data_IF_060090253777
#
_entry.id   IF_060090253777
#
_cell.length_a   1.000
_cell.length_b   1.000
_cell.length_c   1.000
_cell.angle_alpha   90.00
_cell.angle_beta   90.00
_cell.angle_gamma   90.00
#
_symmetry.space_group_name_H-M   'P 1'
#
loop_
_entity.id
_entity.type
_entity.pdbx_description
1 polymer ?
#
# COMPACT_ATOMS: atom_id res chain seq x y z
N UNK A 1 -2.33 -17.00 6.42
CA UNK A 1 -0.91 -16.90 5.78
C UNK A 1 -0.20 -15.67 6.16
N UNK A 2 -0.16 -15.14 7.45
CA UNK A 2 1.44 -14.55 8.28
C UNK A 2 2.05 -16.23 8.95
N UNK A 3 1.51 -17.07 9.67
CA UNK A 3 2.07 -17.95 9.81
C UNK A 3 2.25 -19.16 8.90
N UNK A 4 2.01 -18.84 7.91
CA UNK A 4 2.22 -19.73 6.69
C UNK A 4 3.52 -19.35 6.06
N UNK A 5 3.70 -18.33 6.00
CA UNK A 5 5.12 -17.19 5.12
C UNK A 5 5.98 -17.39 6.23
N UNK A 6 6.06 -17.47 7.31
CA UNK A 6 6.91 -17.38 8.99
C UNK A 6 7.31 -18.89 8.70
N UNK A 7 6.44 -19.79 8.43
CA UNK A 7 6.76 -21.21 9.18
C UNK A 7 7.86 -21.73 7.18
N UNK A 8 7.54 -21.38 6.01
CA UNK A 8 8.17 -21.35 4.58
C UNK A 8 9.62 -20.77 5.35
N UNK A 9 9.97 -19.56 5.50
CA UNK A 9 11.14 -19.00 5.92
C UNK A 9 12.01 -19.69 6.62
N UNK A 10 11.48 -20.20 7.76
CA UNK A 10 11.90 -20.83 9.29
C UNK A 10 12.70 -22.25 8.36
N UNK A 11 11.80 -22.98 7.75
CA UNK A 11 12.07 -24.11 6.67
C UNK A 11 12.88 -23.80 5.85
N UNK A 12 13.32 -22.47 5.32
CA UNK A 12 14.24 -22.20 4.26
C UNK A 12 15.86 -21.81 4.90
N UNK A 13 15.96 -21.24 5.83
CA UNK A 13 16.76 -21.05 6.51
C UNK A 13 17.04 -21.73 7.92
N UNK A 14 16.60 -23.35 8.00
CA UNK A 14 16.87 -23.94 9.23
C UNK A 14 16.32 -23.70 10.25
N UNK A 15 15.76 -22.22 10.89
CA UNK A 15 16.00 -21.39 12.12
C UNK A 15 15.20 -22.28 13.29
N UNK A 16 14.88 -22.05 13.99
CA UNK A 16 14.22 -22.44 15.52
C UNK A 16 12.99 -21.83 15.36
N UNK A 17 12.10 -22.67 16.20
CA UNK A 17 10.82 -22.12 16.26
C UNK A 17 10.67 -20.51 17.28
N UNK A 18 12.14 -20.68 18.13
CA UNK A 18 11.44 -19.72 19.15
C UNK A 18 12.32 -18.46 18.54
N UNK A 19 12.93 -18.39 17.78
CA UNK A 19 14.13 -17.32 17.05
C UNK A 19 13.42 -16.31 16.26
N UNK A 20 13.58 -15.28 16.88
CA UNK A 20 12.69 -14.05 16.00
C UNK A 20 12.67 -14.20 14.40
N UNK A 21 11.57 -14.07 13.96
CA UNK A 21 11.18 -13.91 12.44
C UNK A 21 11.84 -13.09 11.64
N UNK A 22 12.06 -11.84 12.22
CA UNK A 22 12.50 -10.65 11.25
C UNK A 22 13.60 -10.83 10.83
N UNK A 23 14.66 -10.70 11.82
CA UNK A 23 16.09 -10.72 11.12
C UNK A 23 16.14 -12.18 10.02
N UNK A 24 15.31 -13.09 9.46
CA UNK A 24 15.33 -13.98 8.80
C UNK A 24 14.34 -13.38 7.31
N UNK A 25 13.30 -12.64 8.22
CA UNK A 25 13.31 -11.80 6.92
C UNK A 25 13.91 -10.98 5.98
N UNK A 26 14.71 -9.96 6.81
CA UNK A 26 15.95 -9.31 5.84
C UNK A 26 16.47 -10.04 5.42
N UNK A 27 17.40 -11.51 6.69
CA UNK A 27 18.82 -11.62 5.55
C UNK A 27 18.32 -12.48 4.16
N UNK A 28 16.58 -12.82 4.28
CA UNK A 28 16.26 -13.25 2.85
C UNK A 28 15.76 -12.24 1.42
N UNK A 29 15.69 -10.91 2.26
CA UNK A 29 15.37 -9.46 1.31
C UNK A 29 13.49 -9.86 1.05
N UNK A 30 12.86 -10.75 1.73
CA UNK A 30 11.32 -11.32 1.88
C UNK A 30 10.87 -10.23 2.23
N UNK A 31 9.80 -9.11 1.64
CA UNK A 31 8.93 -8.70 2.42
C UNK A 31 7.92 -9.30 3.21
N UNK A 32 7.65 -8.95 4.54
CA UNK A 32 6.85 -9.82 5.35
C UNK A 32 5.09 -9.38 4.98
N UNK A 33 4.26 -10.03 4.72
CA UNK A 33 2.66 -10.15 3.94
C UNK A 33 2.39 -8.76 4.13
N UNK A 34 2.41 -8.32 5.46
CA UNK A 34 1.32 -7.23 5.84
C UNK A 34 1.79 -5.62 5.24
N UNK A 35 3.51 -6.16 5.06
CA UNK A 35 3.94 -5.37 4.11
C UNK A 35 3.89 -5.16 2.53
N UNK A 36 3.98 -6.49 2.07
CA UNK A 36 3.97 -6.81 0.88
C UNK A 36 1.89 -6.59 0.00
N UNK A 37 1.04 -6.62 0.99
CA UNK A 37 -0.45 -6.40 0.93
C UNK A 37 -0.24 -4.52 0.82
N UNK A 38 -0.01 -3.94 1.90
CA UNK A 38 0.59 -2.53 1.46
C UNK A 38 1.23 -1.72 0.56
N UNK A 39 2.17 -2.52 0.15
CA UNK A 39 2.88 -2.10 -1.54
C UNK A 39 1.83 -2.62 -2.42
N UNK A 40 1.28 -3.87 -2.52
CA UNK A 40 0.57 -4.01 -3.62
C UNK A 40 -0.81 -3.31 -3.88
N UNK A 41 -1.33 -3.03 -2.72
CA UNK A 41 -2.30 -1.85 -2.44
C UNK A 41 -2.12 -0.28 -2.98
N UNK A 42 -0.55 0.43 -2.84
CA UNK A 42 -0.19 1.22 -3.32
C UNK A 42 0.07 1.29 -4.80
N UNK A 43 0.38 0.12 -5.31
CA UNK A 43 1.05 -0.10 -6.66
C UNK A 43 -0.60 -0.40 -7.57
N UNK A 44 -1.46 -0.88 -6.97
CA UNK A 44 -3.19 -0.73 -7.47
C UNK A 44 -3.28 0.49 -7.35
N UNK A 45 -3.34 1.57 -6.57
CA UNK A 45 -4.14 2.78 -6.04
C UNK A 45 -3.36 3.96 -7.68
N UNK A 46 -1.92 3.47 -7.77
CA UNK A 46 -1.19 4.73 -8.81
C UNK A 46 -1.37 4.18 -10.00
N UNK A 47 -2.16 2.93 -10.14
CA UNK A 47 -2.35 2.02 -11.94
C UNK A 47 -3.97 2.54 -11.81
N UNK A 48 -4.76 2.50 -10.30
CA UNK A 48 -6.03 3.60 -11.17
C UNK A 48 -6.05 4.88 -11.23
N UNK A 49 -4.69 5.34 -10.79
CA UNK A 49 -4.78 6.90 -10.77
C UNK A 49 -4.50 7.01 -12.63
N UNK A 50 -3.55 6.49 -12.74
CA UNK A 50 -2.76 6.34 -13.90
C UNK A 50 -3.44 6.15 -15.07
N UNK A 51 -3.88 5.12 -15.18
CA UNK A 51 -4.57 4.12 -16.16
C UNK A 51 -5.60 3.58 -15.89
N UNK A 52 -7.03 4.71 -15.19
CA UNK A 52 -7.91 4.45 -14.98
C UNK A 52 -8.30 2.60 -15.08
N UNK A 53 -7.11 1.81 -14.42
CA UNK A 53 -7.42 0.85 -14.31
C UNK A 53 -6.54 -0.32 -13.02
N UNK A 54 -7.71 -1.38 -12.46
CA UNK A 54 -8.69 -2.01 -13.09
C UNK A 54 -9.79 -1.51 -12.71
N UNK A 55 -10.12 -0.20 -12.12
CA UNK A 55 -11.74 0.63 -11.75
C UNK A 55 -11.49 2.00 -12.48
N UNK A 56 -12.28 2.79 -12.72
CA UNK A 56 -11.74 4.39 -12.88
C UNK A 56 -10.98 4.90 -11.42
N UNK A 57 -10.38 6.35 -11.27
CA UNK A 57 -10.20 7.30 -10.79
C UNK A 57 -11.17 7.71 -9.66
N UNK A 58 -12.39 7.61 -10.15
CA UNK A 58 -13.27 8.38 -9.92
C UNK A 58 -13.67 7.89 -8.56
N UNK A 59 -13.57 6.38 -8.32
CA UNK A 59 -13.69 5.90 -7.23
C UNK A 59 -12.91 6.44 -6.05
N UNK A 60 -11.53 7.40 -6.12
CA UNK A 60 -11.12 8.27 -5.00
C UNK A 60 -11.44 9.79 -4.99
N UNK A 61 -12.35 10.15 -3.34
CA UNK A 61 -12.72 11.33 -4.12
C UNK A 61 -11.41 12.68 -3.83
N UNK A 62 -10.71 13.02 -4.86
CA UNK A 62 -10.12 14.60 -4.48
C UNK A 62 -10.46 15.46 -3.85
N UNK A 63 -9.60 16.73 -3.09
CA UNK A 63 -9.91 17.56 -2.61
C UNK A 63 -10.91 18.43 -3.49
N UNK A 64 -11.50 19.03 -3.48
CA UNK A 64 -12.14 19.93 -4.51
C UNK A 64 -11.52 21.32 -4.47
N UNK A 65 -11.05 21.57 -3.15
CA UNK A 65 -10.40 22.96 -2.51
C UNK A 65 -8.68 22.91 -2.86
N UNK A 66 -8.13 24.16 -3.08
CA UNK A 66 -7.04 24.02 -3.07
C UNK A 66 -6.61 24.43 -0.87
N UNK A 67 -6.26 22.77 -0.76
CA UNK A 67 -5.31 22.38 0.73
C UNK A 67 -4.57 22.04 0.18
N UNK A 68 -3.53 21.99 1.81
CA UNK A 68 -2.26 21.27 1.65
C UNK A 68 -2.57 19.82 1.22
N UNK A 69 -3.29 19.16 1.32
CA UNK A 69 -3.95 17.94 1.26
C UNK A 69 -3.69 17.83 -0.73
N UNK A 70 -4.59 18.88 -1.41
CA UNK A 70 -4.47 18.52 -2.98
C UNK A 70 -2.97 18.84 -3.05
N UNK A 71 -2.37 19.50 -2.44
CA UNK A 71 -0.67 20.40 -2.56
C UNK A 71 0.61 19.11 -2.72
N UNK A 72 -0.10 18.28 -2.21
CA UNK A 72 0.41 16.95 -1.53
C UNK A 72 0.11 15.51 -2.74
N UNK A 73 -1.25 15.87 -3.42
CA UNK A 73 -1.83 14.96 -4.31
C UNK A 73 -1.98 13.58 -3.19
N UNK A 74 -2.89 14.07 -2.21
CA UNK A 74 -3.46 13.37 -1.42
C UNK A 74 -4.92 12.97 -1.23
N UNK A 75 -5.30 12.04 -1.51
CA UNK A 75 -7.12 11.52 -1.64
C UNK A 75 -8.02 12.34 0.40
N UNK A 76 -9.07 12.38 0.13
CA UNK A 76 -10.34 12.70 0.83
C UNK A 76 -10.47 10.95 1.34
N UNK A 77 -10.40 10.80 2.53
CA UNK A 77 -11.25 9.66 3.38
C UNK A 77 -12.11 9.64 3.01
N UNK A 78 -12.96 8.79 2.90
CA UNK A 78 -14.99 8.09 2.19
C UNK A 78 -15.09 8.21 4.49
N UNK A 79 -15.86 8.44 4.55
CA UNK A 79 -16.66 8.62 5.59
C UNK A 79 -16.45 6.94 5.95
N UNK A 80 -16.23 6.05 7.48
CA UNK A 80 -16.35 4.80 7.36
C UNK A 80 -17.42 5.00 9.17
N UNK A 81 -18.86 4.37 8.74
CA UNK A 81 -19.61 3.85 9.85
C UNK A 81 -19.41 2.43 10.05
N UNK A 82 -18.50 1.43 8.94
CA UNK A 82 -18.57 -0.21 9.70
C UNK A 82 -17.15 -0.60 9.35
N UNK A 83 -16.40 -1.73 9.76
CA UNK A 83 -15.37 -2.07 9.47
C UNK A 83 -14.85 -2.64 8.01
N UNK A 84 -16.10 -3.15 7.59
CA UNK A 84 -16.20 -3.13 5.99
C UNK A 84 -15.86 -2.37 5.41
N UNK A 85 -16.41 -0.67 5.83
CA UNK A 85 -16.15 0.36 4.61
C UNK A 85 -14.44 0.87 4.82
N UNK A 86 -13.77 -0.09 5.82
CA UNK A 86 -12.61 0.33 6.05
C UNK A 86 -11.87 -0.44 4.79
N UNK A 87 -12.08 -1.85 4.69
CA UNK A 87 -11.70 -2.35 3.93
C UNK A 87 -11.72 -2.58 2.49
N UNK A 88 -12.32 -1.42 2.06
CA UNK A 88 -12.54 -0.85 0.57
C UNK A 88 -11.35 -0.18 0.03
N UNK A 89 -11.20 -0.50 -1.49
CA UNK A 89 -10.19 0.63 -1.50
C UNK A 89 -10.07 1.77 -1.67
N UNK A 90 -11.27 2.27 -1.77
CA UNK A 90 -11.46 3.65 -1.62
C UNK A 90 -11.26 4.26 -0.39
N UNK A 91 -11.12 3.24 0.60
CA UNK A 91 -10.61 4.06 2.01
C UNK A 91 -9.18 3.28 2.20
N UNK A 92 -8.91 2.33 2.20
CA UNK A 92 -7.86 1.73 2.45
C UNK A 92 -6.72 1.95 1.37
N UNK A 93 -7.10 2.17 0.50
CA UNK A 93 -6.35 2.00 -1.01
C UNK A 93 -6.05 3.92 -0.56
N UNK A 94 -6.71 4.80 -0.49
CA UNK A 94 -6.29 6.17 -0.42
C UNK A 94 -5.86 6.63 0.98
N UNK A 95 -5.59 5.58 1.89
CA UNK A 95 -5.13 5.65 3.50
C UNK A 95 -3.68 5.40 3.28
N UNK A 96 -3.59 4.47 2.34
CA UNK A 96 -2.20 3.90 2.10
C UNK A 96 -1.13 5.09 1.17
N UNK A 97 -1.94 5.25 0.03
CA UNK A 97 -1.84 6.64 -1.06
C UNK A 97 -1.44 7.91 0.11
N UNK A 98 -2.72 8.25 0.84
CA UNK A 98 -1.71 9.55 2.08
C UNK A 98 -0.48 8.99 2.27
N UNK A 99 -0.32 7.96 2.80
CA UNK A 99 0.56 7.94 4.03
C UNK A 99 1.96 8.18 2.85
N UNK A 100 2.29 7.92 1.68
CA UNK A 100 3.39 7.80 0.98
C UNK A 100 4.02 9.17 0.90
N UNK A 101 5.08 9.37 1.16
CA UNK A 101 5.96 10.80 0.70
C UNK A 101 6.05 11.39 -0.45
N UNK A 102 5.27 12.18 -0.54
CA UNK A 102 4.92 13.48 -2.00
C UNK A 102 6.01 13.08 -3.21
N UNK A 103 7.46 13.09 -2.59
CA UNK A 103 8.44 12.83 -3.64
C UNK A 103 7.98 11.25 -4.25
N UNK A 104 7.44 10.34 -3.65
CA UNK A 104 7.27 8.99 -4.18
C UNK A 104 6.20 8.88 -4.89
N UNK A 105 5.31 9.62 -5.03
CA UNK A 105 3.95 10.04 -5.59
C UNK A 105 4.53 10.86 -6.84
N UNK A 106 5.08 11.91 -6.58
CA UNK A 106 5.80 12.60 -7.89
C UNK A 106 7.07 11.67 -8.76
N UNK A 107 7.68 11.46 -8.26
CA UNK A 107 8.51 10.78 -8.79
C UNK A 107 8.40 9.73 -10.28
N UNK A 108 7.37 9.51 -10.45
CA UNK A 108 6.36 9.14 -11.85
C UNK A 108 6.35 9.92 -13.16
N UNK A 109 6.35 11.51 -12.39
CA UNK A 109 6.59 12.05 -13.57
C UNK A 109 7.83 12.13 -14.80
N UNK A 110 8.65 11.88 -13.77
CA UNK A 110 10.41 11.95 -14.57
C UNK A 110 10.14 10.50 -15.62
N UNK A 111 9.83 9.33 -15.98
CA UNK A 111 9.28 8.56 -16.91
C UNK A 111 9.13 8.76 -18.12
N UNK A 112 9.07 10.10 -18.80
CA UNK A 112 8.30 10.57 -19.92
C UNK A 112 10.26 10.61 -20.97
N UNK A 113 10.67 9.99 -21.15
CA UNK A 113 11.85 9.63 -22.33
C UNK A 113 11.50 8.68 -23.05
#
# INVERSE_FOLDING_TARGET
IRRLQKRAIRIITRSKYTEPSKPLFQLLNILPFDLLRTFKLAVCVNNIIKYNQPLNASLFRSPSRLTRNLTHSNFNLPPNNNTYSERLVQFSGAKVWNALPPDIKQSHEQLKY
#
